data_IF_308110278837
#
_entry.id   IF_308110278837
#
_cell.length_a   1.000
_cell.length_b   1.000
_cell.length_c   1.000
_cell.angle_alpha   90.00
_cell.angle_beta   90.00
_cell.angle_gamma   90.00
#
_symmetry.space_group_name_H-M   'P 1'
#
loop_
_entity.id
_entity.type
_entity.pdbx_description
1 polymer ?
#
# COMPACT_ATOMS: atom_id res chain seq x y z
N UNK A 1 -8.70 24.23 -8.22
CA UNK A 1 -8.48 23.43 -6.40
C UNK A 1 -9.34 23.31 -6.24
N UNK A 2 -9.66 22.32 -5.03
CA UNK A 2 -11.07 21.68 -4.45
C UNK A 2 -10.58 22.37 -3.37
N UNK A 3 -11.35 23.33 -2.71
CA UNK A 3 -10.78 24.40 -1.20
C UNK A 3 -10.84 22.58 0.26
N UNK A 4 -10.20 22.35 0.33
CA UNK A 4 -9.84 21.08 1.45
C UNK A 4 -9.06 21.75 2.05
N UNK A 5 -9.34 21.21 3.96
CA UNK A 5 -8.00 21.30 4.52
C UNK A 5 -6.90 20.15 4.16
N UNK A 6 -5.53 20.70 4.19
CA UNK A 6 -5.08 19.68 4.12
C UNK A 6 -3.68 19.55 5.71
N UNK A 7 -3.61 18.68 6.21
CA UNK A 7 -2.68 18.41 6.89
C UNK A 7 -1.35 18.00 6.44
N UNK A 8 -0.18 18.70 6.41
CA UNK A 8 1.38 17.20 6.21
C UNK A 8 1.95 16.63 7.72
N UNK A 9 1.75 15.20 7.76
CA UNK A 9 2.84 14.90 8.59
C UNK A 9 4.12 14.17 8.23
N UNK A 10 5.15 14.90 8.36
CA UNK A 10 6.16 13.88 7.79
C UNK A 10 7.40 13.15 8.65
N UNK A 11 6.78 12.10 8.47
CA UNK A 11 7.13 10.80 9.33
C UNK A 11 8.01 10.02 8.37
N UNK A 12 8.96 9.13 8.89
CA UNK A 12 9.23 7.73 8.00
C UNK A 12 8.65 6.68 8.76
N UNK A 13 7.85 5.98 7.81
CA UNK A 13 7.40 4.58 8.26
C UNK A 13 8.02 3.44 8.35
N UNK A 14 9.06 3.54 7.80
CA UNK A 14 9.71 2.95 8.32
C UNK A 14 10.38 2.82 9.95
N UNK A 15 10.21 3.93 10.36
CA UNK A 15 11.00 4.26 11.83
C UNK A 15 9.95 4.03 12.77
N UNK A 16 9.74 3.41 13.92
CA UNK A 16 8.73 2.65 15.01
C UNK A 16 8.27 3.73 15.73
N UNK A 17 9.07 4.95 15.88
CA UNK A 17 8.75 6.07 16.81
C UNK A 17 7.69 6.91 16.25
N UNK A 18 7.47 6.66 14.89
CA UNK A 18 6.25 7.39 13.80
C UNK A 18 5.26 7.15 13.89
N UNK A 19 4.78 5.89 14.29
CA UNK A 19 3.42 5.55 14.94
C UNK A 19 3.13 5.87 16.22
N UNK A 20 3.83 6.32 17.13
CA UNK A 20 3.72 6.76 18.21
C UNK A 20 3.26 8.26 18.26
N UNK A 21 3.81 9.07 17.53
CA UNK A 21 4.00 10.77 17.31
C UNK A 21 2.07 10.37 16.48
N UNK A 22 2.22 9.31 15.61
CA UNK A 22 0.76 9.32 14.65
C UNK A 22 -0.67 8.78 15.84
N UNK A 23 0.11 8.07 16.61
CA UNK A 23 -1.09 7.10 17.89
C UNK A 23 -1.39 8.53 18.17
N UNK A 24 -0.59 9.37 18.92
CA UNK A 24 -0.70 9.89 20.09
C UNK A 24 -1.74 11.38 19.25
N UNK A 25 -1.84 11.86 17.95
CA UNK A 25 -2.05 12.93 17.31
C UNK A 25 -3.75 12.47 17.00
N UNK A 26 -3.95 11.12 16.65
CA UNK A 26 -4.97 10.50 16.65
C UNK A 26 -5.59 10.35 17.87
N UNK A 27 -5.17 10.14 19.31
CA UNK A 27 -5.85 9.91 20.52
C UNK A 27 -6.30 11.74 20.97
N UNK A 28 -5.44 12.86 20.12
CA UNK A 28 -5.60 13.84 20.93
C UNK A 28 -6.97 14.66 19.79
N UNK A 29 -6.70 14.33 18.47
CA UNK A 29 -7.56 14.84 17.16
C UNK A 29 -8.78 14.26 17.55
N UNK A 30 -8.84 12.44 17.71
CA UNK A 30 -9.97 11.91 17.67
C UNK A 30 -10.70 11.64 16.05
N UNK A 31 -10.15 12.37 15.27
CA UNK A 31 -10.60 12.09 13.64
C UNK A 31 -11.81 11.26 13.14
N UNK A 32 -13.18 11.63 12.56
CA UNK A 32 -13.20 10.73 11.80
C UNK A 32 -13.21 10.42 10.74
N UNK A 33 -12.39 9.44 10.39
CA UNK A 33 -11.79 8.99 9.11
C UNK A 33 -12.64 7.80 8.00
N UNK A 34 -12.92 8.74 7.27
CA UNK A 34 -13.65 8.22 5.71
C UNK A 34 -12.88 7.45 5.11
N UNK A 35 -11.99 7.38 4.73
CA UNK A 35 -11.18 6.83 3.75
C UNK A 35 -9.49 6.50 4.38
N UNK A 36 -9.02 5.10 4.42
CA UNK A 36 -7.54 5.10 4.71
C UNK A 36 -6.85 4.87 3.33
N UNK A 37 -6.06 5.51 2.89
CA UNK A 37 -5.04 4.87 1.34
C UNK A 37 -3.82 4.96 2.10
N UNK A 38 -3.81 3.11 2.17
CA UNK A 38 -2.12 2.55 2.20
C UNK A 38 -1.14 2.87 0.53
N UNK A 39 -0.76 3.43 0.45
CA UNK A 39 -0.14 4.25 -0.81
C UNK A 39 1.38 3.81 -0.85
N UNK A 40 1.89 4.09 0.48
CA UNK A 40 3.36 4.42 0.39
C UNK A 40 3.83 3.04 0.49
N UNK A 41 5.19 2.89 -0.34
CA UNK A 41 5.58 1.26 -0.62
C UNK A 41 6.58 1.44 -1.55
N UNK A 42 7.96 0.75 -1.47
CA UNK A 42 9.29 0.68 -2.05
C UNK A 42 9.17 -0.89 -3.00
N UNK A 43 9.87 -1.04 -3.79
CA UNK A 43 10.69 -2.21 -4.46
C UNK A 43 11.69 -1.96 -4.99
N UNK A 44 12.57 -3.61 -5.60
CA UNK A 44 13.83 -3.44 -5.41
C UNK A 44 14.33 -4.54 -7.03
N UNK A 45 14.89 -4.57 -7.92
CA UNK A 45 15.22 -5.97 -8.37
C UNK A 45 16.37 -5.88 -8.47
N UNK A 46 16.97 -6.90 -7.45
CA UNK A 46 18.08 -7.46 -7.09
C UNK A 46 17.90 -9.26 -7.00
N UNK A 47 18.58 -9.95 -6.54
CA UNK A 47 19.01 -11.16 -6.33
C UNK A 47 19.40 -11.44 -4.81
N UNK A 48 18.44 -12.23 -4.06
CA UNK A 48 19.12 -12.42 -2.64
C UNK A 48 20.49 -12.93 -2.40
N UNK A 49 20.96 -12.77 -1.75
CA UNK A 49 22.48 -13.10 -1.34
C UNK A 49 23.03 -11.51 -1.82
N UNK A 50 22.83 -11.10 -3.05
CA UNK A 50 23.53 -10.68 -3.70
C UNK A 50 23.67 -8.92 -3.31
N UNK A 51 21.89 -8.35 -3.00
CA UNK A 51 21.69 -7.10 -2.52
C UNK A 51 21.86 -6.42 -1.07
N UNK A 52 21.98 -5.48 -0.91
CA UNK A 52 21.95 -5.22 0.78
C UNK A 52 20.40 -6.20 1.30
N UNK A 53 21.05 -6.73 2.81
CA UNK A 53 20.09 -6.95 3.47
C UNK A 53 19.14 -5.92 3.64
N UNK A 54 19.60 -4.53 4.30
CA UNK A 54 18.75 -3.13 4.45
C UNK A 54 17.81 -3.18 3.35
N UNK A 55 17.86 -3.22 2.14
CA UNK A 55 17.47 -2.66 1.20
C UNK A 55 16.18 -3.97 0.89
N UNK A 56 16.56 -5.14 1.15
CA UNK A 56 15.75 -6.01 1.18
C UNK A 56 14.62 -5.93 2.04
N UNK A 57 15.52 -5.62 3.68
CA UNK A 57 14.62 -5.27 4.90
C UNK A 57 13.39 -4.46 5.20
N UNK A 58 13.76 -3.46 4.22
CA UNK A 58 12.94 -1.82 4.18
C UNK A 58 11.96 -2.28 3.10
N UNK A 59 11.95 -2.95 2.41
CA UNK A 59 10.81 -3.28 1.96
C UNK A 59 9.81 -4.23 2.34
N UNK A 60 9.86 -4.62 3.93
CA UNK A 60 9.17 -5.34 4.45
C UNK A 60 8.64 -4.49 5.19
N UNK A 61 9.61 -3.44 6.29
CA UNK A 61 9.11 -2.86 6.82
C UNK A 61 8.18 -1.32 5.88
N UNK A 62 8.13 -1.19 4.98
CA UNK A 62 7.48 -0.31 4.47
C UNK A 62 6.09 -0.75 4.11
N UNK A 63 6.30 -2.18 3.21
CA UNK A 63 5.20 -2.26 2.11
C UNK A 63 4.23 -3.47 3.48
N UNK A 64 4.87 -4.01 4.51
CA UNK A 64 4.08 -4.95 5.62
C UNK A 64 4.08 -4.31 7.05
N UNK A 65 5.22 -4.07 7.32
CA UNK A 65 4.83 -3.32 8.53
C UNK A 65 4.20 -2.53 9.11
N UNK A 66 4.80 -1.19 8.32
CA UNK A 66 3.83 0.26 8.04
C UNK A 66 2.67 0.15 7.95
N UNK A 67 2.06 -0.28 6.38
CA UNK A 67 0.94 -0.51 6.46
C UNK A 67 -0.04 -1.40 7.50
N UNK A 68 0.43 -2.38 7.73
CA UNK A 68 -0.12 -3.21 9.02
C UNK A 68 -0.41 -2.31 10.07
N UNK A 69 0.47 -1.21 10.91
CA UNK A 69 0.32 -0.68 12.13
C UNK A 69 -0.54 0.03 11.62
N UNK A 70 -0.03 1.24 10.20
CA UNK A 70 -1.70 2.61 10.16
C UNK A 70 -2.80 1.68 9.89
N UNK A 71 -2.71 0.41 9.44
CA UNK A 71 -4.41 0.49 9.35
C UNK A 71 -4.86 -0.11 10.74
N UNK A 72 -4.00 -0.81 11.68
CA UNK A 72 -4.07 -0.85 12.60
C UNK A 72 -4.62 0.48 13.95
N UNK A 73 -4.00 1.25 13.37
CA UNK A 73 -4.07 2.37 14.67
C UNK A 73 -5.27 3.41 14.04
N UNK A 74 -5.42 3.25 12.73
CA UNK A 74 -6.53 4.26 11.96
C UNK A 74 -8.06 3.59 12.18
N UNK A 75 -8.03 2.19 12.08
CA UNK A 75 -9.25 1.32 12.10
C UNK A 75 -10.11 2.17 13.43
N UNK A 76 -9.98 2.09 14.78
CA UNK A 76 -10.74 3.19 15.58
C UNK A 76 -11.68 4.17 15.15
N UNK A 77 -10.60 5.04 14.55
CA UNK A 77 -11.56 5.91 13.86
C UNK A 77 -12.29 6.02 12.95
N UNK A 78 -12.91 4.61 12.43
CA UNK A 78 -13.57 4.63 11.18
C UNK A 78 -14.65 4.58 11.26
N UNK A 79 -15.77 5.18 11.21
CA UNK A 79 -17.18 4.96 10.91
C UNK A 79 -17.50 3.81 10.12
N UNK A 80 -18.96 3.44 10.23
CA UNK A 80 -19.59 2.77 9.50
C UNK A 80 -19.66 3.36 7.91
N UNK A 81 -19.85 2.76 6.86
CA UNK A 81 -19.26 3.03 5.71
C UNK A 81 -18.05 3.32 5.17
N UNK A 82 -17.06 3.37 5.88
CA UNK A 82 -15.52 3.67 5.86
C UNK A 82 -14.89 2.63 5.14
N UNK A 83 -13.69 3.12 4.25
CA UNK A 83 -13.44 2.98 3.11
C UNK A 83 -11.73 2.33 3.78
N UNK A 84 -11.12 1.44 3.09
CA UNK A 84 -9.17 1.07 3.41
C UNK A 84 -9.02 0.95 2.06
N UNK A 85 -8.41 1.23 1.17
CA UNK A 85 -7.58 1.10 -0.06
C UNK A 85 -5.92 0.50 0.53
N UNK A 86 -5.53 -0.35 -0.01
CA UNK A 86 -4.46 -1.00 0.21
C UNK A 86 -3.41 -1.11 -1.41
N UNK A 87 -2.73 -0.54 -1.62
CA UNK A 87 -1.53 -0.60 -2.98
C UNK A 87 -0.89 -1.96 -2.94
N UNK A 88 -1.58 -3.04 -3.84
CA UNK A 88 -0.97 -4.34 -4.10
C UNK A 88 -0.03 -3.98 -5.40
N UNK A 89 -0.37 -4.94 -5.85
CA UNK A 89 0.52 -5.22 -7.51
C UNK A 89 0.07 -6.18 -8.19
N UNK A 90 0.11 -6.68 -9.16
CA UNK A 90 0.12 -7.85 -9.82
C UNK A 90 1.26 -8.92 -9.59
N UNK A 91 1.90 -8.06 -9.28
CA UNK A 91 3.73 -9.22 -8.44
C UNK A 91 2.36 -10.23 -7.65
N UNK A 92 1.50 -9.89 -6.54
CA UNK A 92 1.20 -10.18 -5.61
C UNK A 92 0.81 -11.82 -6.07
N UNK A 93 0.12 -11.86 -7.49
CA UNK A 93 -0.09 -13.49 -7.59
C UNK A 93 0.72 -14.40 -8.42
N UNK A 94 2.17 -13.33 -9.18
CA UNK A 94 3.28 -14.12 -9.73
C UNK A 94 5.03 -13.85 -9.18
N UNK A 95 5.20 -15.06 -8.58
CA UNK A 95 6.44 -14.99 -8.08
C UNK A 95 7.14 -14.68 -9.43
N UNK A 96 8.20 -13.36 -8.86
CA UNK A 96 9.17 -12.71 -10.00
C UNK A 96 10.51 -13.19 -9.51
N UNK A 97 11.36 -13.38 -10.12
CA UNK A 97 12.81 -13.94 -9.64
C UNK A 97 13.74 -12.90 -9.76
N UNK A 98 14.43 -11.81 -9.00
CA UNK A 98 15.11 -10.84 -8.72
C UNK A 98 13.92 -9.78 -8.04
N UNK A 99 12.73 -10.16 -7.68
CA UNK A 99 11.60 -9.52 -7.26
C UNK A 99 11.11 -10.28 -6.01
N UNK A 100 11.71 -10.94 -5.21
CA UNK A 100 11.08 -12.05 -4.84
C UNK A 100 10.45 -11.59 -3.40
N UNK A 101 10.98 -10.36 -2.71
CA UNK A 101 10.50 -9.56 -1.35
C UNK A 101 9.83 -9.00 -1.81
N UNK A 102 9.86 -8.09 -2.56
CA UNK A 102 8.40 -7.30 -3.47
C UNK A 102 7.49 -8.28 -3.94
N UNK A 103 7.42 -9.35 -4.31
CA UNK A 103 6.35 -10.07 -4.76
C UNK A 103 5.70 -10.64 -3.51
N UNK A 104 6.28 -11.19 -2.86
CA UNK A 104 5.96 -11.29 -1.22
C UNK A 104 5.27 -10.59 -0.51
N UNK A 105 5.87 -9.56 -0.52
CA UNK A 105 5.59 -8.64 0.23
C UNK A 105 4.08 -7.81 -0.68
N UNK A 106 3.96 -7.62 -1.18
CA UNK A 106 2.60 -7.52 -1.97
C UNK A 106 1.73 -8.57 -2.12
N UNK A 107 2.17 -9.98 -1.76
CA UNK A 107 1.03 -10.91 -1.70
C UNK A 107 0.71 -10.92 -0.02
N UNK A 108 1.29 -10.54 0.85
CA UNK A 108 1.01 -9.87 1.90
C UNK A 108 -0.18 -9.29 2.06
N UNK A 109 0.29 -7.77 1.29
CA UNK A 109 -0.94 -6.86 1.11
C UNK A 109 -2.56 -7.46 0.88
N UNK A 110 -2.30 -8.33 -0.16
CA UNK A 110 -3.65 -8.68 -1.12
C UNK A 110 -4.12 -9.94 0.05
N UNK A 111 -3.51 -10.81 0.34
CA UNK A 111 -4.12 -11.57 1.48
C UNK A 111 -4.39 -10.96 3.10
N UNK A 112 -3.68 -9.94 3.58
CA UNK A 112 -4.13 -9.11 4.28
C UNK A 112 -5.98 -8.56 4.12
N UNK A 113 -5.93 -8.01 3.05
CA UNK A 113 -6.78 -6.60 2.78
C UNK A 113 -8.37 -7.83 2.48
N UNK A 114 -8.00 -9.12 1.88
CA UNK A 114 -8.62 -10.33 2.05
C UNK A 114 -9.42 -10.55 3.42
N UNK A 115 -8.34 -11.19 4.29
CA UNK A 115 -9.14 -11.35 5.00
C UNK A 115 -9.78 -10.09 6.66
N UNK A 116 -9.33 -8.69 6.30
CA UNK A 116 -9.56 -7.80 6.83
C UNK A 116 -10.73 -7.30 6.41
N UNK A 117 -11.34 -7.27 5.19
CA UNK A 117 -12.73 -7.26 4.70
C UNK A 117 -13.63 -8.14 5.03
N UNK A 118 -13.49 -9.65 6.00
CA UNK A 118 -14.39 -9.80 6.39
C UNK A 118 -14.61 -9.96 7.72
N UNK A 119 -13.29 -9.30 8.64
CA UNK A 119 -13.45 -8.98 9.52
C UNK A 119 -14.12 -7.72 10.11
N UNK A 120 -13.78 -6.67 8.58
CA UNK A 120 -14.34 -5.44 9.15
C UNK A 120 -16.05 -5.46 8.64
N UNK A 121 -16.41 -6.17 8.15
CA UNK A 121 -18.00 -6.69 7.47
C UNK A 121 -19.26 -6.11 8.55
N UNK A 122 -19.03 -6.55 10.00
CA UNK A 122 -19.99 -6.12 10.62
C UNK A 122 -20.28 -4.79 11.02
N UNK A 123 -19.06 -3.84 11.01
CA UNK A 123 -18.66 -2.76 11.00
C UNK A 123 -19.02 -1.67 9.41
N UNK A 124 -19.41 -2.47 8.65
CA UNK A 124 -19.87 -1.67 7.32
C UNK A 124 -18.50 -0.85 7.15
N UNK A 125 -17.13 -1.43 6.96
CA UNK A 125 -15.72 -1.07 6.80
C UNK A 125 -15.28 -1.91 5.18
N UNK A 126 -15.22 -1.27 4.20
CA UNK A 126 -14.78 -1.80 2.76
C UNK A 126 -13.49 -2.07 2.92
N UNK A 127 -12.28 -2.82 2.60
CA UNK A 127 -11.27 -3.29 2.48
C UNK A 127 -11.41 -3.47 0.89
N UNK A 128 -10.46 -2.53 0.27
CA UNK A 128 -9.61 -3.03 -1.41
C UNK A 128 -8.54 -2.93 -1.49
N UNK A 129 -8.17 -4.09 -2.08
CA UNK A 129 -6.07 -4.24 -2.57
C UNK A 129 -6.51 -3.65 -4.37
N UNK A 130 -5.83 -2.64 -4.13
CA UNK A 130 -5.30 -2.64 -5.87
C UNK A 130 -4.24 -2.90 -6.36
N UNK A 131 -4.16 -4.13 -7.57
CA UNK A 131 -3.16 -4.60 -7.96
C UNK A 131 -2.72 -3.97 -9.32
N UNK A 132 -2.04 -3.14 -9.66
CA UNK A 132 -1.92 -2.53 -10.90
C UNK A 132 -0.87 -3.26 -11.40
N UNK A 133 -0.98 -3.12 -12.74
CA UNK A 133 0.70 -3.64 -13.66
C UNK A 133 2.27 -2.48 -13.57
N UNK A 134 2.59 -2.52 -14.26
CA UNK A 134 3.78 -1.41 -14.24
C UNK A 134 2.99 -0.12 -14.50
N UNK A 135 3.46 0.57 -13.90
CA UNK A 135 3.38 2.18 -14.40
C UNK A 135 4.25 3.18 -14.20
N UNK A 136 4.50 4.26 -14.96
CA UNK A 136 5.56 5.03 -15.46
C UNK A 136 5.74 5.93 -13.87
N UNK A 137 6.39 5.64 -13.05
CA UNK A 137 6.44 6.49 -12.35
C UNK A 137 8.11 6.52 -11.41
N UNK A 138 8.60 7.39 -10.77
CA UNK A 138 10.05 7.26 -9.67
C UNK A 138 10.53 6.21 -9.24
N UNK A 139 8.64 4.85 -8.51
CA UNK A 139 9.19 3.83 -8.57
C UNK A 139 10.35 3.07 -9.22
N UNK A 140 10.03 3.31 -10.27
CA UNK A 140 10.67 2.80 -11.35
C UNK A 140 12.24 2.91 -11.26
N UNK A 141 12.67 4.08 -10.71
CA UNK A 141 13.93 4.94 -10.70
C UNK A 141 14.50 4.15 -9.39
N UNK A 142 14.11 4.34 -8.29
CA UNK A 142 14.45 4.72 -7.37
C UNK A 142 14.44 3.13 -7.02
N UNK A 143 13.91 2.27 -7.29
CA UNK A 143 13.86 0.55 -6.95
C UNK A 143 14.79 -0.10 -8.06
N UNK A 144 15.67 0.64 -9.13
CA UNK A 144 16.82 0.24 -10.07
C UNK A 144 15.95 -0.84 -10.91
N UNK A 145 14.56 -1.20 -11.37
CA UNK A 145 13.75 -1.60 -12.22
C UNK A 145 13.76 -1.47 -13.32
N UNK A 146 14.75 -0.57 -14.23
CA UNK A 146 14.83 0.31 -15.34
C UNK A 146 15.53 -0.54 -16.18
N UNK A 147 14.76 -1.55 -17.34
CA UNK A 147 15.32 -1.93 -18.15
C UNK A 147 16.39 -3.80 -17.88
N UNK A 148 15.71 -4.28 -16.44
CA UNK A 148 16.33 -5.52 -16.45
C UNK A 148 15.22 -6.76 -15.96
N UNK A 149 14.02 -6.44 -16.25
CA UNK A 149 12.56 -7.62 -16.04
C UNK A 149 11.80 -7.86 -17.04
N UNK A 150 11.41 -8.70 -17.36
CA UNK A 150 10.79 -9.03 -18.32
C UNK A 150 9.25 -8.67 -18.09
N UNK A 151 8.90 -8.19 -16.83
CA UNK A 151 7.55 -7.79 -17.25
C UNK A 151 7.23 -6.24 -16.89
N UNK A 152 8.69 -5.59 -16.70
CA UNK A 152 8.58 -3.80 -17.33
C UNK A 152 8.90 -4.02 -18.55
N UNK A 153 9.48 -4.78 -19.17
CA UNK A 153 9.80 -5.04 -20.86
C UNK A 153 8.46 -5.12 -21.77
N UNK A 154 7.54 -6.20 -21.45
CA UNK A 154 6.85 -6.99 -22.48
C UNK A 154 5.14 -6.05 -21.93
N UNK A 155 4.87 -5.79 -20.86
CA UNK A 155 3.94 -5.32 -19.99
C UNK A 155 3.49 -3.97 -20.55
N UNK A 156 1.90 -3.60 -20.61
CA UNK A 156 1.96 -2.72 -21.06
C UNK A 156 1.73 -1.75 -19.95
N UNK A 157 2.36 -0.67 -19.59
CA UNK A 157 2.32 0.14 -18.64
C UNK A 157 0.89 0.80 -18.76
N UNK A 158 0.33 0.68 -17.33
CA UNK A 158 -0.90 1.22 -16.79
C UNK A 158 -0.73 2.58 -16.41
N UNK A 159 -2.05 3.52 -17.27
CA UNK A 159 -2.70 4.94 -16.57
C UNK A 159 -2.79 5.09 -15.13
N UNK A 160 -2.31 6.05 -14.18
CA UNK A 160 -1.78 6.26 -13.05
C UNK A 160 -3.15 7.07 -12.80
N UNK A 161 -3.64 7.69 -13.57
CA UNK A 161 -4.78 8.21 -13.40
C UNK A 161 -6.31 7.19 -13.59
N UNK A 162 -6.07 6.42 -14.79
CA UNK A 162 -6.99 5.39 -14.72
C UNK A 162 -6.82 4.25 -13.72
N UNK A 163 -5.93 4.24 -12.84
CA UNK A 163 -6.07 2.96 -12.08
C UNK A 163 -6.27 3.92 -10.49
N UNK A 164 -6.00 4.48 -10.17
CA UNK A 164 -6.60 5.09 -9.12
C UNK A 164 -8.27 5.50 -8.84
N UNK A 165 -8.64 5.81 -10.34
CA UNK A 165 -10.31 6.48 -10.64
C UNK A 165 -10.99 4.74 -10.15
N UNK A 166 -10.33 3.62 -10.95
CA UNK A 166 -11.04 2.76 -10.79
C UNK A 166 -10.85 2.17 -9.27
N UNK A 167 -9.60 2.51 -8.31
CA UNK A 167 -9.48 2.09 -7.11
C UNK A 167 -10.69 2.49 -6.32
N UNK A 168 -10.87 3.97 -6.53
CA UNK A 168 -12.14 4.55 -5.91
C UNK A 168 -13.23 4.18 -6.17
N UNK A 169 -13.50 3.88 -7.50
CA UNK A 169 -14.90 2.98 -7.62
C UNK A 169 -14.79 1.80 -7.22
N UNK A 170 -13.71 1.05 -7.31
CA UNK A 170 -14.02 -0.69 -6.24
C UNK A 170 -14.35 -0.30 -4.95
N UNK A 171 -13.84 0.20 -4.34
CA UNK A 171 -14.22 0.58 -2.96
C UNK A 171 -15.31 1.32 -2.67
N UNK A 172 -15.83 2.09 -3.74
CA UNK A 172 -17.17 2.56 -3.10
C UNK A 172 -18.16 1.41 -3.75
N UNK A 173 -18.49 0.49 -4.71
CA UNK A 173 -18.61 -0.25 -4.85
C UNK A 173 -18.45 -1.73 -3.93
N UNK A 174 -17.97 -1.76 -2.66
CA UNK A 174 -17.47 -2.78 -1.58
C UNK A 174 -16.65 -3.66 -2.36
N UNK A 175 -16.12 -4.05 -3.33
CA UNK A 175 -15.29 -4.86 -4.05
C UNK A 175 -13.87 -4.74 -3.36
N UNK A 176 -13.58 -6.05 -3.22
CA UNK A 176 -12.07 -6.29 -2.11
C UNK A 176 -10.87 -6.54 -3.25
N UNK A 177 -11.38 -6.94 -4.46
CA UNK A 177 -9.96 -6.88 -5.30
C UNK A 177 -10.62 -6.72 -6.51
#
# INVERSE_FOLDING_TARGET
MVGVETVCLPLDLCDSMSFTTLQEKLAAEKPEVAILINNAGCGYLGRMGETETAVQTRMVDLNVRAMTAMTNLVIPYMPAGGRILNTSSIASFCPTPRMTVYGASKAYVSSFTVGLSEELKRRDITVTAVCPGPMKTEFLDVGSITGRSPAFEYLPYCDQVRVAAGALRAAKAGRTM
#
